data_IF_089446293806
#
_entry.id   IF_089446293806
#
_cell.length_a   1.000
_cell.length_b   1.000
_cell.length_c   1.000
_cell.angle_alpha   90.00
_cell.angle_beta   90.00
_cell.angle_gamma   90.00
#
_symmetry.space_group_name_H-M   'P 1'
#
loop_
_entity.id
_entity.type
_entity.pdbx_description
1 polymer ?
#
# COMPACT_ATOMS: atom_id res chain seq x y z
N UNK A 1 -9.58 -13.02 18.09
CA UNK A 1 -9.97 -11.66 17.94
C UNK A 1 -11.01 -11.00 17.18
N UNK A 2 -11.37 -11.89 16.23
CA UNK A 2 -12.02 -11.13 14.92
C UNK A 2 -13.52 -11.65 15.03
N UNK A 3 -13.96 -12.76 15.84
CA UNK A 3 -15.39 -13.07 15.94
C UNK A 3 -15.85 -12.01 17.19
N UNK A 4 -15.46 -11.76 18.33
CA UNK A 4 -16.14 -10.30 18.75
C UNK A 4 -16.11 -9.54 18.05
N UNK A 5 -15.38 -8.75 17.40
CA UNK A 5 -15.38 -7.74 16.50
C UNK A 5 -16.51 -7.52 15.65
N UNK A 6 -16.94 -9.14 15.56
CA UNK A 6 -17.81 -8.74 14.57
C UNK A 6 -19.44 -9.57 14.86
N UNK A 7 -19.72 -9.65 16.77
CA UNK A 7 -20.82 -9.58 17.06
C UNK A 7 -21.25 -8.15 17.32
N UNK A 8 -19.76 -7.78 18.23
CA UNK A 8 -19.76 -6.22 18.50
C UNK A 8 -20.73 -5.27 17.52
N UNK A 9 -20.39 -5.63 16.02
CA UNK A 9 -20.88 -5.20 14.77
C UNK A 9 -21.96 -5.03 14.37
N UNK A 10 -22.29 -6.13 14.85
CA UNK A 10 -24.05 -6.50 14.60
C UNK A 10 -24.79 -6.01 15.35
N UNK A 11 -24.52 -6.13 16.86
CA UNK A 11 -25.39 -4.99 18.02
C UNK A 11 -25.34 -4.12 17.78
N UNK A 12 -24.31 -3.58 17.29
CA UNK A 12 -24.48 -1.59 16.85
C UNK A 12 -25.39 -1.61 15.99
N UNK A 13 -25.18 -2.55 15.21
CA UNK A 13 -25.92 -2.27 13.94
C UNK A 13 -27.34 -2.53 14.28
N UNK A 14 -27.96 -3.48 14.74
CA UNK A 14 -29.22 -3.88 15.33
C UNK A 14 -29.67 -2.42 15.92
N UNK A 15 -28.98 -2.15 16.88
CA UNK A 15 -29.40 -1.11 17.97
C UNK A 15 -29.66 0.10 17.25
N UNK A 16 -28.75 0.61 16.22
CA UNK A 16 -28.92 1.78 15.54
C UNK A 16 -30.37 1.80 14.77
N UNK A 17 -30.54 0.18 14.15
CA UNK A 17 -32.11 0.18 13.52
C UNK A 17 -33.33 0.21 13.95
N UNK A 18 -33.33 0.23 15.27
CA UNK A 18 -34.44 0.17 16.52
C UNK A 18 -34.56 1.26 17.28
N UNK A 19 -33.28 2.19 17.14
CA UNK A 19 -33.71 3.04 17.63
C UNK A 19 -33.99 4.58 17.67
N UNK A 20 -35.85 4.91 18.03
CA UNK A 20 -36.21 6.18 18.11
C UNK A 20 -35.98 7.41 18.27
N UNK A 21 -35.28 7.26 19.33
CA UNK A 21 -34.63 8.55 19.94
C UNK A 21 -33.38 9.67 19.74
N UNK A 22 -33.28 10.68 18.75
CA UNK A 22 -32.60 11.39 17.66
C UNK A 22 -31.25 11.24 18.44
N UNK A 23 -31.50 11.84 20.22
CA UNK A 23 -29.69 11.80 20.57
C UNK A 23 -28.85 10.53 20.67
N UNK A 24 -29.79 9.37 20.88
CA UNK A 24 -29.07 8.34 21.34
C UNK A 24 -28.64 7.42 19.81
N UNK A 25 -29.85 7.74 18.93
CA UNK A 25 -29.35 7.22 17.44
C UNK A 25 -28.11 8.18 17.06
N UNK A 26 -27.89 9.10 17.25
CA UNK A 26 -26.52 10.25 16.80
C UNK A 26 -25.42 9.15 17.71
N UNK A 27 -25.54 9.29 18.56
CA UNK A 27 -24.64 8.51 19.76
C UNK A 27 -23.83 7.13 19.00
N UNK A 28 -24.66 6.15 18.59
CA UNK A 28 -24.14 4.94 17.91
C UNK A 28 -23.80 5.32 16.64
N UNK A 29 -24.40 6.07 16.00
CA UNK A 29 -23.76 6.57 14.63
C UNK A 29 -22.21 6.91 14.64
N UNK A 30 -22.04 7.79 16.06
CA UNK A 30 -20.61 8.04 16.19
C UNK A 30 -19.59 6.60 16.63
N UNK A 31 -20.66 6.16 16.97
CA UNK A 31 -19.66 4.75 18.17
C UNK A 31 -18.99 3.51 16.35
N UNK A 32 -19.91 3.71 15.50
CA UNK A 32 -20.23 2.97 14.15
C UNK A 32 -18.94 3.50 13.63
N UNK A 33 -19.11 4.61 13.43
CA UNK A 33 -17.85 5.66 12.57
C UNK A 33 -17.08 5.49 13.11
N UNK A 34 -16.90 5.95 14.80
CA UNK A 34 -15.30 5.12 15.24
C UNK A 34 -14.63 3.61 15.09
N UNK A 35 -15.74 2.78 14.77
CA UNK A 35 -15.16 1.08 14.95
C UNK A 35 -14.83 0.81 13.55
N UNK A 36 -15.51 1.72 12.07
CA UNK A 36 -14.90 2.06 11.21
C UNK A 36 -13.54 2.72 11.07
N UNK A 37 -13.45 3.45 11.21
CA UNK A 37 -11.91 4.30 11.51
C UNK A 37 -11.05 3.63 11.83
N UNK A 38 -11.13 2.88 13.02
CA UNK A 38 -10.25 2.10 13.42
C UNK A 38 -9.58 0.59 12.80
N UNK A 39 -11.00 0.54 12.07
CA UNK A 39 -10.43 -0.75 11.06
C UNK A 39 -9.77 -0.48 9.78
N UNK A 40 -10.52 0.96 9.08
CA UNK A 40 -9.90 1.46 8.18
C UNK A 40 -8.20 1.45 8.32
N UNK A 41 -7.84 2.37 9.47
CA UNK A 41 -6.83 2.24 9.69
C UNK A 41 -5.66 1.52 10.07
N UNK A 42 -6.45 -0.12 10.04
CA UNK A 42 -5.71 -1.01 9.78
C UNK A 42 -5.86 -1.40 8.38
N UNK A 43 -6.27 -1.33 7.39
CA UNK A 43 -6.08 -1.05 6.49
C UNK A 43 -5.50 -0.17 5.60
N UNK A 44 -5.44 0.61 6.26
CA UNK A 44 -3.98 1.96 5.83
C UNK A 44 -2.76 1.70 5.87
N UNK A 45 -2.71 1.01 6.30
CA UNK A 45 -1.18 0.27 6.81
C UNK A 45 -0.95 -0.49 5.65
N UNK A 46 -1.99 -1.89 5.63
CA UNK A 46 -1.69 -2.85 4.23
C UNK A 46 -1.96 -1.90 2.71
N UNK A 47 -2.34 -0.74 2.69
CA UNK A 47 -2.36 0.18 1.62
C UNK A 47 -1.51 0.70 1.14
N UNK A 48 -0.14 0.72 1.54
CA UNK A 48 0.95 1.27 1.25
C UNK A 48 1.25 0.35 0.19
N UNK A 49 1.33 -0.70 0.01
CA UNK A 49 1.52 -1.28 -0.62
C UNK A 49 0.49 -1.78 -1.66
N UNK A 50 -0.80 -1.27 -1.89
CA UNK A 50 -1.48 -1.58 -2.53
C UNK A 50 -1.82 0.29 -3.54
N UNK A 51 -1.40 0.40 -2.67
CA UNK A 51 -1.47 2.50 -3.61
C UNK A 51 0.26 2.26 -4.40
N UNK A 52 1.11 1.68 -4.27
CA UNK A 52 2.29 1.55 -5.05
C UNK A 52 1.54 0.61 -6.29
N UNK A 53 0.79 -0.05 -6.18
CA UNK A 53 0.21 -1.17 -7.26
C UNK A 53 -0.86 -0.10 -8.07
N UNK A 54 -2.07 0.66 -7.41
CA UNK A 54 -2.51 1.18 -7.64
C UNK A 54 -2.13 2.50 -8.65
N UNK A 55 -1.19 3.06 -8.41
CA UNK A 55 -0.31 4.25 -9.22
C UNK A 55 0.91 4.03 -10.09
N UNK A 56 0.97 2.53 -10.11
CA UNK A 56 1.99 2.29 -11.81
C UNK A 56 2.94 2.41 -11.11
N UNK A 57 3.57 2.64 -9.82
CA UNK A 57 5.08 2.83 -9.99
C UNK A 57 5.52 1.65 -8.79
N UNK A 58 6.32 1.06 -10.10
CA UNK A 58 7.32 0.11 -9.11
C UNK A 58 8.47 0.53 -8.79
N UNK A 59 9.28 -0.02 -7.82
CA UNK A 59 11.08 0.29 -7.68
C UNK A 59 12.21 -0.55 -8.30
N UNK A 60 13.25 0.76 -8.70
CA UNK A 60 14.43 0.09 -9.56
C UNK A 60 14.98 -0.44 -8.47
N UNK A 61 16.01 -1.32 -8.68
CA UNK A 61 16.94 -1.80 -8.19
C UNK A 61 18.07 -1.53 -7.79
N UNK A 62 18.65 -0.41 -8.62
CA UNK A 62 19.30 0.25 -8.29
C UNK A 62 19.50 1.12 -7.46
N UNK A 63 18.47 2.03 -7.76
CA UNK A 63 18.24 3.27 -6.86
C UNK A 63 17.10 3.03 -5.80
N UNK A 64 15.99 2.35 -5.71
CA UNK A 64 15.29 2.47 -4.85
C UNK A 64 14.54 3.21 -4.77
N UNK A 65 14.15 4.23 -5.98
CA UNK A 65 13.30 5.35 -6.23
C UNK A 65 11.55 4.46 -7.07
N UNK A 66 11.02 5.00 -7.30
CA UNK A 66 9.56 4.57 -8.27
C UNK A 66 9.68 5.07 -9.38
N UNK A 67 9.64 3.81 -10.48
CA UNK A 67 9.38 3.79 -12.07
C UNK A 67 8.51 3.94 -12.31
N UNK A 68 7.85 4.24 -13.25
CA UNK A 68 6.62 4.10 -13.86
C UNK A 68 6.66 2.78 -14.70
N UNK A 69 5.59 2.02 -14.55
CA UNK A 69 5.41 0.23 -15.18
C UNK A 69 6.14 0.58 -16.74
N UNK A 70 5.37 1.68 -17.49
CA UNK A 70 5.47 2.28 -19.38
C UNK A 70 6.74 2.42 -19.38
N UNK A 71 7.54 3.18 -18.31
CA UNK A 71 8.95 3.60 -18.66
C UNK A 71 9.87 2.53 -18.18
N UNK A 72 9.53 1.46 -17.39
CA UNK A 72 10.64 0.59 -16.78
C UNK A 72 11.24 -0.42 -17.95
N UNK A 73 12.36 -0.54 -17.36
CA UNK A 73 13.48 -1.84 -18.16
C UNK A 73 13.61 -3.24 -17.11
N UNK A 74 14.34 -4.01 -17.15
CA UNK A 74 14.25 -5.57 -16.74
C UNK A 74 16.06 -5.29 -16.96
N UNK A 75 17.02 -6.12 -16.09
CA UNK A 75 17.86 -6.01 -16.16
C UNK A 75 18.24 -7.80 -16.05
N UNK A 76 19.32 -8.07 -16.11
CA UNK A 76 19.91 -9.45 -16.61
C UNK A 76 19.24 -10.34 -15.86
N UNK A 77 18.79 -10.35 -14.87
CA UNK A 77 18.23 -10.99 -13.73
C UNK A 77 16.78 -10.93 -13.38
N UNK A 78 15.94 -10.27 -14.31
CA UNK A 78 14.47 -10.37 -14.17
C UNK A 78 14.25 -9.10 -13.37
N UNK A 79 15.08 -7.74 -12.44
CA UNK A 79 14.55 -6.89 -11.99
C UNK A 79 14.38 -5.48 -12.54
N UNK A 80 13.30 -4.88 -12.18
CA UNK A 80 13.16 -3.63 -12.57
C UNK A 80 14.16 -2.82 -12.43
N UNK A 81 14.30 -1.69 -13.48
CA UNK A 81 15.28 -0.32 -13.37
C UNK A 81 14.66 0.52 -13.96
N UNK A 82 15.46 1.76 -13.80
CA UNK A 82 15.11 2.84 -14.83
C UNK A 82 15.96 2.51 -16.07
N UNK A 83 15.86 3.15 -17.33
CA UNK A 83 16.72 2.99 -18.15
C UNK A 83 18.07 3.62 -17.86
N UNK A 84 18.01 4.95 -17.35
CA UNK A 84 19.36 5.61 -17.42
C UNK A 84 20.09 4.43 -16.03
N UNK A 85 19.62 4.33 -15.31
CA UNK A 85 20.34 3.71 -13.84
C UNK A 85 21.24 2.17 -14.70
N UNK A 86 20.22 1.49 -15.24
CA UNK A 86 21.22 0.42 -16.72
C UNK A 86 22.23 0.69 -17.08
N UNK A 87 22.21 1.67 -18.04
CA UNK A 87 23.20 2.40 -19.00
C UNK A 87 24.28 2.77 -17.94
N UNK A 88 23.87 3.42 -16.77
CA UNK A 88 24.92 3.94 -15.41
C UNK A 88 25.77 2.96 -14.91
N UNK A 89 25.39 1.53 -14.71
CA UNK A 89 25.65 0.48 -13.67
C UNK A 89 26.87 -0.24 -14.91
N UNK A 90 26.42 -0.15 -16.71
CA UNK A 90 26.63 -0.88 -17.51
C UNK A 90 28.39 -0.12 -17.54
N UNK A 91 28.44 1.30 -17.89
CA UNK A 91 29.37 2.30 -17.65
C UNK A 91 30.65 2.12 -16.78
N UNK A 92 29.72 2.31 -15.22
CA UNK A 92 30.68 1.59 -14.16
C UNK A 92 31.32 0.21 -14.25
N UNK A 93 30.85 -0.77 -14.54
CA UNK A 93 31.23 -2.24 -14.61
C UNK A 93 32.39 -1.85 -15.73
N UNK A 94 32.08 -1.45 -16.59
CA UNK A 94 33.42 -0.99 -17.90
C UNK A 94 34.56 -0.28 -17.11
N UNK A 95 34.36 0.68 -16.76
CA UNK A 95 35.39 1.52 -15.94
C UNK A 95 36.23 0.68 -14.83
N UNK A 96 35.63 -0.04 -14.16
CA UNK A 96 36.10 -0.69 -13.18
C UNK A 96 36.73 -2.53 -13.32
N UNK A 97 36.43 -2.47 -15.11
CA UNK A 97 37.37 -3.84 -15.51
C UNK A 97 38.35 -3.35 -15.50
N UNK A 98 39.54 -4.07 -14.55
CA UNK A 98 41.18 -3.99 -14.98
C UNK A 98 41.64 -4.31 -16.76
N UNK A 99 42.36 -3.76 -17.47
CA UNK A 99 42.79 -3.80 -18.82
C UNK A 99 43.27 -5.48 -19.12
N UNK A 100 42.96 -5.95 -19.79
CA UNK A 100 43.26 -7.66 -19.91
C UNK A 100 44.97 -7.11 -20.18
N UNK A 101 45.85 -7.23 -19.61
CA UNK A 101 47.20 -7.71 -20.42
C UNK A 101 46.96 -8.91 -21.10
#
# INVERSE_FOLDING_TARGET
MQAQTKELWLELCEHAANEQDPEKFRAIVREISAVLELKTGRLGQSSSRLASIASGLIRCSLCNRPVPLESSKTDENGKTVHEECYVLGQLLKRATTPPKD
#
